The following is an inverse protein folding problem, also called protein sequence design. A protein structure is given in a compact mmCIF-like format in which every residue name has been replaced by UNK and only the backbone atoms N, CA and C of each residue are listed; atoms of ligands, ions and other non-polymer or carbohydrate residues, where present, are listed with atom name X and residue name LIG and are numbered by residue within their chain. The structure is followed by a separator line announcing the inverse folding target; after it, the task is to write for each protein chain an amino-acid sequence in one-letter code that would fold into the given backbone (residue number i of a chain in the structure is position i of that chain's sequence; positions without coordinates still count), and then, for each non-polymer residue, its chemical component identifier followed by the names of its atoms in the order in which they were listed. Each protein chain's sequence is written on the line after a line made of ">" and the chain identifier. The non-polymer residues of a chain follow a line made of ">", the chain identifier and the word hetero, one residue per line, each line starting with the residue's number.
data_IF_770496415143
#
_entry.id   IF_770496415143
#
_cell.length_a   1.000
_cell.length_b   1.000
_cell.length_c   1.000
_cell.angle_alpha   90.00
_cell.angle_beta   90.00
_cell.angle_gamma   90.00
#
_symmetry.space_group_name_H-M   'P 1'
#
loop_
_entity.id
_entity.type
_entity.pdbx_description
1 polymer ?
#
# COMPACT_ATOMS: atom_id res chain seq x y z
N UNK A 1 -32.36 -14.65 4.32
CA UNK A 1 -31.69 -13.68 5.14
C UNK A 1 -29.78 -14.00 5.36
N UNK A 2 -29.76 -15.31 5.14
CA UNK A 2 -28.37 -16.34 4.55
C UNK A 2 -28.17 -15.35 3.35
N UNK A 3 -28.29 -14.83 2.26
CA UNK A 3 -28.05 -14.18 1.61
C UNK A 3 -27.38 -12.55 1.61
N UNK A 4 -28.20 -12.15 2.37
CA UNK A 4 -28.22 -11.13 3.33
C UNK A 4 -26.72 -10.95 3.48
N UNK A 5 -26.86 -11.47 5.15
CA UNK A 5 -25.62 -11.15 6.10
C UNK A 5 -24.22 -11.57 4.48
N UNK A 6 -24.01 -13.02 3.59
CA UNK A 6 -22.92 -13.16 2.96
C UNK A 6 -22.78 -11.87 1.58
N UNK A 7 -23.77 -11.15 1.35
CA UNK A 7 -23.55 -9.96 0.26
C UNK A 7 -22.84 -8.67 1.31
N UNK A 8 -23.36 -8.70 2.56
CA UNK A 8 -23.28 -7.17 2.94
C UNK A 8 -21.33 -7.65 3.54
N UNK A 9 -21.18 -9.13 4.24
CA UNK A 9 -19.80 -9.03 4.10
C UNK A 9 -18.72 -9.51 3.27
N UNK A 10 -19.20 -9.98 2.44
CA UNK A 10 -18.70 -9.67 0.80
C UNK A 10 -18.26 -8.09 0.49
N UNK A 11 -19.51 -7.00 0.74
CA UNK A 11 -18.97 -5.89 0.52
C UNK A 11 -17.82 -5.31 1.08
N UNK A 12 -17.86 -5.82 2.78
CA UNK A 12 -17.16 -5.05 3.77
C UNK A 12 -16.00 -5.60 3.30
N UNK A 13 -15.47 -6.82 3.03
CA UNK A 13 -14.20 -7.58 2.76
C UNK A 13 -13.51 -6.59 1.45
N UNK A 14 -14.63 -6.49 0.81
CA UNK A 14 -13.87 -5.55 -0.74
C UNK A 14 -14.41 -4.08 -0.40
N UNK A 15 -14.78 -3.71 0.27
CA UNK A 15 -14.47 -2.11 0.63
C UNK A 15 -13.47 -2.10 2.03
N UNK A 16 -12.93 -2.93 2.02
CA UNK A 16 -11.53 -3.28 3.51
C UNK A 16 -10.35 -2.89 2.58
N UNK A 17 -10.15 -4.51 1.63
CA UNK A 17 -9.43 -4.27 0.09
C UNK A 17 -9.04 -2.95 0.02
N UNK A 18 -10.01 -2.63 -0.90
CA UNK A 18 -9.91 -0.97 -0.93
C UNK A 18 -9.87 -0.13 -0.34
N UNK A 19 -9.57 -0.20 0.52
CA UNK A 19 -9.28 1.07 1.73
C UNK A 19 -7.98 0.54 2.36
N UNK A 20 -7.86 -0.65 2.25
CA UNK A 20 -6.07 -1.24 2.20
C UNK A 20 -4.99 -0.75 1.25
N UNK A 21 -5.69 -0.89 0.26
CA UNK A 21 -4.80 -0.89 -1.03
C UNK A 21 -4.93 0.69 -1.38
N UNK A 22 -6.27 1.51 -0.89
CA UNK A 22 -5.79 3.31 -1.27
C UNK A 22 -5.43 4.11 -0.08
N UNK A 23 -5.49 3.34 1.10
CA UNK A 23 -4.56 4.07 2.15
C UNK A 23 -3.39 4.70 2.15
N UNK A 24 -2.30 3.82 1.15
CA UNK A 24 -1.04 4.36 1.01
C UNK A 24 -1.05 5.50 0.06
N UNK A 25 -2.05 5.11 -1.03
CA UNK A 25 -2.03 6.46 -1.73
C UNK A 25 -2.61 7.57 -1.04
N UNK A 26 -3.59 7.44 -0.67
CA UNK A 26 -4.18 9.10 -0.03
C UNK A 26 -3.47 9.47 0.96
N UNK A 27 -2.68 8.55 1.83
CA UNK A 27 -1.38 9.33 2.90
C UNK A 27 -0.66 9.95 1.79
N UNK A 28 -0.02 9.69 0.72
CA UNK A 28 1.01 10.25 0.06
C UNK A 28 0.42 11.39 -0.77
N UNK A 29 -0.76 11.59 -1.34
CA UNK A 29 -1.40 12.19 -2.30
C UNK A 29 -1.71 13.60 -0.98
N UNK A 30 -2.63 12.85 -0.49
CA UNK A 30 -3.37 13.77 0.92
C UNK A 30 -2.39 14.81 1.63
N UNK A 31 -1.31 14.78 2.13
CA UNK A 31 -0.06 14.92 2.51
C UNK A 31 1.23 15.62 1.70
N UNK A 32 1.51 15.55 0.42
CA UNK A 32 2.46 16.19 -0.43
C UNK A 32 1.96 16.75 -1.39
N UNK A 33 0.49 16.69 -1.91
CA UNK A 33 0.15 16.27 -3.07
C UNK A 33 0.80 16.08 -4.38
N UNK A 34 1.48 15.05 -4.24
CA UNK A 34 1.76 14.16 -5.09
C UNK A 34 1.09 13.03 -5.63
N UNK A 35 0.85 13.69 -6.92
CA UNK A 35 0.19 12.11 -8.00
C UNK A 35 1.05 10.94 -8.04
N UNK A 36 1.37 10.13 -7.37
CA UNK A 36 2.16 9.19 -7.62
C UNK A 36 1.27 8.04 -8.65
N UNK A 37 1.45 8.20 -9.67
CA UNK A 37 1.40 6.64 -10.92
C UNK A 37 2.18 5.29 -10.46
N UNK A 38 3.15 5.24 -9.50
CA UNK A 38 3.87 4.10 -8.98
C UNK A 38 3.21 3.64 -7.92
N UNK A 39 1.97 4.24 -7.80
CA UNK A 39 1.83 3.43 -6.49
C UNK A 39 1.58 2.04 -6.83
N UNK A 40 0.90 1.59 -7.77
CA UNK A 40 0.29 -0.02 -8.02
C UNK A 40 1.69 -0.62 -8.45
N UNK A 41 2.82 -0.04 -8.48
CA UNK A 41 3.91 -0.70 -8.81
C UNK A 41 4.28 -1.18 -7.56
N UNK A 42 4.54 -0.35 -6.83
CA UNK A 42 4.58 -0.77 -4.98
C UNK A 42 3.91 -1.72 -4.54
N UNK A 43 2.52 -2.07 -5.12
CA UNK A 43 1.49 -2.90 -4.43
C UNK A 43 1.70 -4.13 -5.36
N UNK A 44 2.24 -4.14 -6.44
CA UNK A 44 2.82 -5.09 -6.85
C UNK A 44 4.12 -5.86 -6.66
N UNK A 45 5.06 -4.74 -6.46
CA UNK A 45 6.61 -5.29 -5.81
C UNK A 45 6.26 -6.14 -5.02
N UNK A 46 5.33 -5.77 -3.95
CA UNK A 46 5.29 -6.19 -2.46
C UNK A 46 4.64 -7.10 -2.29
N UNK A 47 3.40 -7.67 -3.86
CA UNK A 47 3.15 -9.10 -3.50
C UNK A 47 3.83 -9.97 -3.95
N UNK A 48 4.80 -9.53 -5.20
CA UNK A 48 5.79 -10.64 -5.38
C UNK A 48 6.95 -10.70 -4.59
N UNK A 49 7.85 -9.86 -3.86
CA UNK A 49 8.73 -9.82 -2.62
C UNK A 49 7.63 -10.85 -1.26
N UNK A 50 6.70 -10.86 -1.33
CA UNK A 50 5.87 -11.55 -0.29
C UNK A 50 5.84 -12.76 -0.76
N UNK A 51 5.59 -13.06 -1.84
CA UNK A 51 5.37 -14.24 -2.31
C UNK A 51 6.77 -15.33 -2.62
N UNK A 52 8.21 -14.08 -2.83
CA UNK A 52 9.63 -14.59 -2.55
C UNK A 52 9.86 -15.14 -1.02
N UNK A 53 9.02 -14.04 -0.29
CA UNK A 53 9.63 -14.23 1.24
C UNK A 53 8.76 -15.79 1.77
N UNK A 54 7.64 -16.02 1.23
CA UNK A 54 6.67 -17.21 1.74
C UNK A 54 7.72 -18.47 1.36
N UNK A 55 7.85 -18.57 -0.07
CA UNK A 55 8.72 -19.45 -0.54
C UNK A 55 9.89 -20.07 0.34
N UNK A 56 10.66 -18.77 0.20
CA UNK A 56 11.98 -18.76 1.04
C UNK A 56 11.79 -18.99 2.68
N UNK A 57 10.92 -18.89 3.29
CA UNK A 57 10.95 -18.45 4.62
C UNK A 57 9.74 -19.84 5.43
N UNK A 58 9.08 -20.00 4.45
CA UNK A 58 8.13 -21.07 4.35
C UNK A 58 7.04 -20.48 5.66
N UNK A 59 6.85 -18.68 6.01
CA UNK A 59 6.02 -17.80 6.89
C UNK A 59 5.62 -16.69 6.25
N UNK A 60 4.31 -16.36 6.14
CA UNK A 60 3.63 -15.21 5.41
C UNK A 60 3.80 -14.18 6.23
N UNK A 61 3.86 -14.25 7.77
CA UNK A 61 4.29 -13.43 8.71
C UNK A 61 5.25 -12.58 8.49
N UNK A 62 6.34 -13.23 8.43
CA UNK A 62 7.54 -12.55 7.88
C UNK A 62 7.53 -12.10 6.62
N UNK A 63 6.76 -12.78 5.60
CA UNK A 63 5.91 -11.83 4.11
C UNK A 63 5.22 -10.61 4.59
N UNK A 64 4.77 -10.41 5.75
CA UNK A 64 3.66 -9.24 6.11
C UNK A 64 4.71 -8.16 6.21
N UNK A 65 6.35 -8.59 7.21
CA UNK A 65 6.96 -7.38 8.13
C UNK A 65 8.67 -7.10 6.68
N UNK A 66 8.68 -8.01 6.18
CA UNK A 66 9.79 -7.99 5.41
C UNK A 66 9.08 -7.43 3.71
N UNK A 67 8.54 -7.48 3.01
CA UNK A 67 8.32 -6.76 1.95
C UNK A 67 7.80 -5.24 2.48
N UNK A 68 7.14 -5.14 3.12
CA UNK A 68 6.97 -3.23 3.56
C UNK A 68 7.69 -2.92 3.57
N UNK A 69 8.90 -3.42 4.46
CA UNK A 69 10.06 -3.19 4.79
C UNK A 69 11.20 -2.62 3.53
N UNK A 70 10.83 -3.73 2.65
CA UNK A 70 12.34 -3.40 1.29
C UNK A 70 11.30 -2.40 0.62
N UNK A 71 9.81 -2.28 0.02
CA UNK A 71 9.31 -1.16 -0.54
C UNK A 71 9.65 -0.34 0.32
N UNK A 72 9.59 0.18 1.54
CA UNK A 72 9.48 1.16 2.11
C UNK A 72 11.17 1.90 1.82
N UNK A 73 12.00 1.08 1.88
CA UNK A 73 13.40 1.30 1.92
C UNK A 73 13.73 1.73 0.16
N UNK A 74 12.78 1.24 -0.91
CA UNK A 74 12.92 1.64 -2.20
C UNK A 74 12.32 2.88 -2.56
N UNK A 75 11.09 3.45 -2.07
CA UNK A 75 10.78 4.11 -1.52
C UNK A 75 11.09 5.46 -1.23
N UNK A 76 12.11 5.19 -0.25
CA UNK A 76 12.84 6.34 0.41
C UNK A 76 14.15 6.48 -0.79
N UNK A 77 14.32 5.65 -1.28
CA UNK A 77 15.54 5.67 -2.53
C UNK A 77 14.71 6.73 -3.34
N UNK A 78 13.67 5.78 -4.18
CA UNK A 78 13.05 7.14 -4.91
C UNK A 78 12.62 8.52 -4.87
N UNK A 79 12.10 8.53 -3.49
CA UNK A 79 11.54 9.84 -3.32
C UNK A 79 13.08 10.59 -3.05
N UNK A 80 14.14 10.51 -2.48
CA UNK A 80 15.47 11.65 -1.94
C UNK A 80 15.89 12.07 -3.20
N UNK A 81 16.20 11.31 -4.39
CA UNK A 81 16.60 10.83 -5.37
C UNK A 81 16.03 11.45 -6.44
N UNK A 82 14.73 11.49 -6.75
CA UNK A 82 14.01 11.58 -7.63
C UNK A 82 12.51 12.52 -7.31
N UNK A 83 11.74 11.68 -6.62
CA UNK A 83 10.70 13.19 -6.60
C UNK A 83 11.21 14.06 -5.94
N UNK A 84 11.63 14.30 -4.87
CA UNK A 84 12.11 15.49 -3.97
C UNK A 84 12.72 16.46 -4.64
N UNK A 85 13.47 16.04 -5.63
CA UNK A 85 13.72 17.50 -7.11
C UNK A 85 12.77 18.18 -7.56
N UNK A 86 11.54 17.37 -7.53
CA UNK A 86 10.34 18.02 -8.21
C UNK A 86 9.21 18.44 -7.24
N UNK A 87 9.67 18.61 -5.47
CA UNK A 87 8.85 19.57 -4.91
C UNK A 87 9.38 20.80 -4.68
N UNK A 88 8.00 21.84 -5.18
CA UNK A 88 8.70 23.16 -5.11
C UNK A 88 8.68 24.01 -6.70
N UNK A 89 7.27 23.49 -7.42
CA UNK A 89 6.86 24.10 -8.75
C UNK A 89 5.92 23.98 -9.47
N UNK A 90 5.13 24.63 -10.27
CA UNK A 90 3.89 24.43 -10.98
C UNK A 90 4.23 22.62 -12.07
N UNK A 91 5.35 22.19 -11.38
CA UNK A 91 5.53 20.84 -12.37
C UNK A 91 5.26 19.50 -12.11
N UNK A 92 3.83 19.70 -12.11
CA UNK A 92 2.49 18.36 -11.44
C UNK A 92 2.41 17.78 -12.73
N UNK A 93 2.61 18.15 -14.23
CA UNK A 93 2.64 17.32 -15.46
C UNK A 93 4.25 16.11 -15.24
N UNK A 94 5.17 17.24 -14.72
CA UNK A 94 6.84 16.21 -14.36
C UNK A 94 6.86 15.51 -13.56
N UNK A 95 6.01 15.90 -12.50
CA UNK A 95 5.90 14.56 -11.18
C UNK A 95 5.13 13.10 -11.93
N UNK A 96 3.77 13.30 -12.38
CA UNK A 96 3.11 12.10 -13.28
C UNK A 96 3.88 11.45 -14.32
N UNK A 97 4.68 12.39 -15.23
CA UNK A 97 5.51 11.83 -16.46
C UNK A 97 6.64 10.96 -15.27
N UNK A 98 7.43 11.40 -14.52
CA UNK A 98 8.19 10.64 -13.62
C UNK A 98 7.64 9.40 -12.95
N UNK A 99 6.52 9.68 -12.03
CA UNK A 99 5.94 8.45 -11.48
C UNK A 99 5.41 7.41 -12.64
N UNK A 100 4.81 7.68 -13.47
CA UNK A 100 4.37 6.76 -14.67
C UNK A 100 5.57 6.06 -15.02
N UNK A 101 7.08 6.99 -15.46
CA UNK A 101 8.24 6.38 -16.06
C UNK A 101 8.48 5.61 -14.75
N UNK A 102 8.54 5.33 -13.85
CA UNK A 102 8.57 4.60 -13.05
C UNK A 102 7.90 3.05 -12.58
N UNK A 103 6.73 3.43 -13.22
CA UNK A 103 6.04 2.48 -13.17
C UNK A 103 5.90 1.28 -14.05
N UNK A 104 5.93 2.12 -15.26
CA UNK A 104 6.70 0.96 -16.99
C UNK A 104 8.24 0.58 -16.46
N UNK A 105 9.32 1.14 -15.60
CA UNK A 105 10.13 0.49 -15.42
C UNK A 105 10.17 -0.57 -14.13
N UNK A 106 9.54 -0.24 -13.23
CA UNK A 106 8.94 -1.31 -11.97
C UNK A 106 8.27 -2.51 -12.57
N UNK A 107 7.43 -2.39 -13.55
CA UNK A 107 6.61 -3.39 -14.42
C UNK A 107 7.38 -4.46 -14.81
N UNK A 108 8.22 -4.04 -15.82
CA UNK A 108 9.43 -4.37 -16.49
C UNK A 108 10.26 -5.24 -15.32
N UNK A 109 11.10 -5.00 -14.69
CA UNK A 109 11.74 -5.22 -14.19
C UNK A 109 11.44 -6.52 -13.02
N UNK A 110 9.56 -6.38 -12.66
CA UNK A 110 8.70 -6.81 -12.12
C UNK A 110 8.93 -8.36 -13.33
N UNK A 111 8.68 -7.60 -14.13
CA UNK A 111 8.38 -9.44 -15.14
C UNK A 111 9.61 -9.80 -15.67
N UNK A 112 10.91 -9.39 -15.85
CA UNK A 112 12.05 -9.53 -15.83
C UNK A 112 12.53 -10.72 -14.79
N UNK A 113 12.00 -10.76 -13.39
CA UNK A 113 12.77 -10.92 -12.22
C UNK A 113 11.81 -12.45 -12.03
N UNK A 114 10.14 -11.71 -12.08
CA UNK A 114 9.40 -13.32 -11.56
C UNK A 114 8.99 -13.73 -12.81
N UNK A 115 8.95 -13.47 -13.75
CA UNK A 115 7.98 -13.93 -15.10
C UNK A 115 7.07 -13.15 -15.02
N UNK A 116 6.15 -13.76 -16.31
CA UNK A 116 4.69 -13.09 -16.64
C UNK A 116 3.92 -14.17 -16.21
N UNK A 117 3.95 -14.93 -15.58
CA UNK A 117 2.71 -15.98 -15.04
C UNK A 117 2.07 -15.41 -13.95
N UNK A 118 1.08 -16.06 -13.70
CA UNK A 118 -0.60 -15.98 -12.79
C UNK A 118 0.04 -16.82 -11.92
N UNK A 119 0.34 -16.02 -10.73
CA UNK A 119 0.77 -16.54 -9.28
C UNK A 119 -0.09 -16.10 -8.46
N UNK A 120 -0.25 -16.97 -7.25
CA UNK A 120 -1.37 -16.58 -6.03
C UNK A 120 -0.18 -16.80 -4.44
N UNK A 121 -0.14 -16.14 -4.04
CA UNK A 121 0.37 -16.53 -2.20
C UNK A 121 -0.71 -17.12 -1.55
N UNK A 122 0.19 -18.16 -1.27
CA UNK A 122 -0.56 -19.36 -0.46
C UNK A 122 -0.93 -18.66 0.80
N UNK A 123 -2.37 -18.62 1.32
CA UNK A 123 -2.86 -18.02 2.79
C UNK A 123 -2.16 -18.88 3.82
N UNK A 124 -1.88 -18.57 4.75
CA UNK A 124 -1.35 -19.21 5.77
C UNK A 124 -1.92 -20.14 6.61
N UNK A 125 -1.65 -21.55 6.75
CA UNK A 125 -2.54 -22.69 7.62
C UNK A 125 -3.15 -22.46 8.36
N UNK A 126 -3.18 -21.47 9.11
CA UNK A 126 -3.79 -21.09 10.56
C UNK A 126 -5.22 -20.11 9.75
N UNK A 127 -5.46 -19.72 8.66
CA UNK A 127 -6.60 -19.15 8.00
C UNK A 127 -7.31 -19.69 7.03
N UNK A 128 -6.39 -20.71 6.79
CA UNK A 128 -6.97 -21.80 5.37
C UNK A 128 -8.23 -21.71 5.19
N UNK A 129 -8.80 -22.03 6.67
CA UNK A 129 -10.52 -22.27 6.80
C UNK A 129 -11.67 -22.10 6.62
N UNK A 130 -12.57 -22.02 7.18
CA UNK A 130 -13.89 -21.50 7.03
C UNK A 130 -14.57 -21.74 8.11
N UNK A 131 -15.28 -20.83 8.53
CA UNK A 131 -16.13 -21.00 9.77
C UNK A 131 -17.47 -20.93 9.60
N UNK A 132 -18.66 -21.66 10.26
CA UNK A 132 -20.16 -21.52 9.91
C UNK A 132 -20.53 -20.36 10.80
N UNK A 133 -20.86 -18.74 10.19
CA UNK A 133 -21.47 -18.04 10.29
C UNK A 133 -22.33 -17.84 10.02
N UNK A 134 -24.19 -17.64 10.77
CA UNK A 134 -25.06 -17.64 10.60
C UNK A 134 -25.80 -18.76 9.57
N UNK A 135 -25.70 -19.56 9.48
CA UNK A 135 -25.64 -20.76 8.55
C UNK A 135 -25.15 -20.71 7.13
N UNK A 136 -24.11 -19.55 6.66
CA UNK A 136 -23.03 -20.06 6.08
C UNK A 136 -21.84 -19.89 6.15
N UNK A 137 -21.28 -20.82 5.37
CA UNK A 137 -20.04 -21.45 5.13
C UNK A 137 -19.01 -20.16 4.85
N UNK A 138 -17.87 -19.21 5.76
CA UNK A 138 -17.28 -17.99 5.40
C UNK A 138 -15.73 -18.41 5.89
N UNK A 139 -14.94 -17.69 4.59
CA UNK A 139 -13.25 -17.93 4.86
C UNK A 139 -12.94 -17.34 6.19
N UNK A 140 -12.01 -17.70 7.00
CA UNK A 140 -11.31 -17.16 8.48
C UNK A 140 -10.64 -15.98 7.63
N UNK A 141 -9.73 -16.53 6.18
CA UNK A 141 -8.87 -15.26 5.88
C UNK A 141 -9.48 -13.97 5.50
N UNK A 142 -10.85 -13.61 4.92
CA UNK A 142 -11.85 -12.73 4.42
C UNK A 142 -11.79 -12.45 5.51
N UNK A 143 -12.26 -12.51 6.80
CA UNK A 143 -12.36 -11.94 7.92
C UNK A 143 -11.41 -11.74 8.76
N UNK A 144 -10.16 -12.50 8.91
CA UNK A 144 -8.89 -11.67 9.25
C UNK A 144 -8.49 -10.34 8.35
N UNK A 145 -8.84 -10.31 7.35
CA UNK A 145 -8.78 -9.26 6.48
C UNK A 145 -9.54 -7.90 6.72
N UNK A 146 -10.69 -8.06 7.21
CA UNK A 146 -12.14 -7.00 7.87
C UNK A 146 -11.05 -6.46 9.27
N UNK A 147 -10.87 -7.47 10.43
CA UNK A 147 -10.02 -7.23 11.39
C UNK A 147 -8.49 -6.23 10.87
N UNK A 148 -8.26 -6.83 10.35
CA UNK A 148 -6.76 -6.20 9.73
C UNK A 148 -6.99 -4.47 9.02
N UNK A 149 -8.04 -4.04 8.08
CA UNK A 149 -7.99 -3.22 7.51
C UNK A 149 -9.00 -2.06 8.67
N UNK A 150 -9.58 -2.63 9.97
CA UNK A 150 -10.24 -1.95 11.10
C UNK A 150 -9.10 -1.38 11.91
N UNK A 151 -8.08 -2.58 11.90
CA UNK A 151 -7.01 -2.26 13.29
C UNK A 151 -6.17 -1.07 12.12
N UNK A 152 -5.72 -1.01 11.05
CA UNK A 152 -5.04 -0.20 9.63
C UNK A 152 -5.66 0.87 10.34
N UNK A 153 -6.75 1.00 9.81
CA UNK A 153 -7.66 2.07 9.53
C UNK A 153 -7.35 3.16 11.11
N UNK A 154 -7.38 2.62 12.21
CA UNK A 154 -7.48 2.72 13.77
C UNK A 154 -6.23 3.28 14.06
N UNK A 155 -4.89 2.65 13.40
CA UNK A 155 -3.65 3.37 13.66
C UNK A 155 -3.20 4.36 12.63
N UNK A 156 -3.38 4.50 11.38
CA UNK A 156 -3.77 5.78 10.93
C UNK A 156 -4.36 6.58 11.63
N UNK A 157 -5.46 6.73 11.67
CA UNK A 157 -6.37 7.75 12.64
C UNK A 157 -5.45 8.33 13.36
N UNK A 158 -4.95 7.80 14.86
CA UNK A 158 -4.58 7.54 15.56
C UNK A 158 -2.98 8.40 15.43
N UNK A 159 -2.46 7.89 14.45
CA UNK A 159 -0.87 8.60 13.96
C UNK A 159 -0.83 9.64 13.62
N UNK A 160 -2.16 10.20 12.46
CA UNK A 160 -2.36 11.24 11.54
C UNK A 160 -2.73 12.27 12.57
N UNK A 161 -3.74 12.10 13.96
CA UNK A 161 -4.75 12.69 14.25
C UNK A 161 -4.28 13.43 15.30
N UNK A 162 -3.83 12.46 16.40
CA UNK A 162 -3.37 12.53 17.88
C UNK A 162 -1.83 12.32 18.15
N UNK A 163 -1.17 12.00 16.89
CA UNK A 163 0.74 12.04 17.17
C UNK A 163 1.31 13.82 16.74
N UNK A 164 2.08 13.85 17.33
CA UNK A 164 2.80 15.09 17.19
C UNK A 164 3.48 15.15 15.29
N UNK A 165 3.83 13.63 14.86
CA UNK A 165 4.21 13.91 13.63
C UNK A 165 3.22 14.40 12.74
N UNK A 166 1.74 13.54 12.79
CA UNK A 166 0.84 13.80 11.74
C UNK A 166 0.07 15.34 12.00
N UNK A 167 0.75 16.21 13.18
CA UNK A 167 0.02 17.50 13.28
C UNK A 167 1.67 18.34 12.15
N UNK A 168 2.68 18.04 12.83
CA UNK A 168 3.84 18.70 11.86
C UNK A 168 3.76 17.93 10.15
N UNK A 169 3.52 16.54 9.61
CA UNK A 169 3.02 16.45 8.71
C UNK A 169 2.26 17.48 8.41
N UNK A 170 0.83 17.48 8.93
CA UNK A 170 -0.26 18.63 8.14
C UNK A 170 0.35 20.28 8.17
N UNK A 171 1.17 20.15 9.23
CA UNK A 171 1.83 21.80 9.35
C UNK A 171 2.24 21.98 8.02
N UNK A 172 3.50 20.82 7.97
CA UNK A 172 4.08 21.16 6.91
C UNK A 172 3.58 20.80 5.48
N UNK A 173 2.29 20.31 4.71
CA UNK A 173 1.40 20.86 3.91
C UNK A 173 1.25 22.23 3.52
N UNK A 174 0.53 23.04 4.60
CA UNK A 174 -0.11 23.92 4.44
C UNK A 174 1.42 25.06 4.45
N UNK A 175 2.44 24.85 5.14
CA UNK A 175 3.57 25.94 4.80
C UNK A 175 4.78 25.68 5.63
N UNK A 176 5.61 24.38 4.23
CA UNK A 176 6.88 23.88 4.79
C UNK A 176 7.90 24.48 5.28
N UNK A 177 7.89 26.12 4.89
CA UNK A 177 8.83 27.22 5.36
C UNK A 177 8.98 27.22 6.07
N UNK A 178 7.90 27.61 6.74
CA UNK A 178 7.28 27.79 8.36
C UNK A 178 8.01 26.92 9.50
N UNK A 179 7.02 25.45 9.07
CA UNK A 179 7.88 24.38 9.85
C UNK A 179 9.25 23.97 9.78
N UNK A 180 10.15 24.75 8.86
CA UNK A 180 11.54 24.25 8.81
C UNK A 180 11.97 25.49 9.58
N UNK A 181 11.43 27.12 9.51
CA UNK A 181 11.82 27.57 10.21
C UNK A 181 11.46 27.87 11.70
N UNK A 182 10.89 26.66 12.23
CA UNK A 182 11.10 25.75 13.84
C UNK A 182 11.92 25.15 13.66
N UNK A 183 12.67 24.74 12.76
CA UNK A 183 13.98 23.77 13.31
C UNK A 183 14.30 22.48 12.93
N UNK A 184 12.43 22.20 12.56
CA UNK A 184 12.16 20.35 12.06
C UNK A 184 12.98 20.73 10.18
N UNK A 185 13.30 19.26 9.96
CA UNK A 185 13.48 19.50 8.91
C UNK A 185 12.29 18.66 7.60
N UNK A 186 11.93 19.46 6.97
CA UNK A 186 10.42 19.11 6.39
C UNK A 186 10.87 17.67 5.56
N UNK A 187 11.66 17.96 5.06
CA UNK A 187 12.14 17.10 3.58
C UNK A 187 12.20 15.39 4.00
N UNK A 188 13.10 15.37 5.68
CA UNK A 188 13.11 14.18 6.36
C UNK A 188 11.51 13.28 6.70
N UNK A 189 10.85 14.48 6.55
CA UNK A 189 9.24 14.18 7.47
C UNK A 189 8.80 13.47 5.93
N UNK A 190 8.41 14.17 4.54
CA UNK A 190 8.03 13.57 3.31
C UNK A 190 8.66 12.44 2.94
N UNK A 191 10.33 12.30 3.19
CA UNK A 191 10.70 11.15 2.99
C UNK A 191 9.91 10.23 3.90
N UNK A 192 9.77 10.42 4.98
CA UNK A 192 9.26 9.44 6.15
C UNK A 192 7.44 9.11 5.38
N UNK A 193 6.90 9.92 5.27
CA UNK A 193 5.63 10.03 4.93
C UNK A 193 5.66 9.21 3.21
N UNK A 194 6.10 9.37 2.54
CA UNK A 194 6.50 8.55 1.34
C UNK A 194 6.64 6.91 1.65
N UNK A 195 7.73 6.63 2.58
CA UNK A 195 7.70 4.98 2.90
C UNK A 195 6.71 4.92 3.13
N UNK A 196 6.49 5.38 4.58
CA UNK A 196 5.41 4.87 5.19
C UNK A 196 4.08 4.40 4.11
N UNK A 197 3.43 5.50 3.16
CA UNK A 197 2.62 5.36 2.08
C UNK A 197 3.13 4.45 1.16
N UNK A 198 4.26 3.76 0.56
CA UNK A 198 4.52 2.89 -0.33
C UNK A 198 4.93 1.43 0.27
N UNK A 199 4.91 1.25 1.99
CA UNK A 199 4.98 0.24 2.42
C UNK A 199 3.60 -0.48 2.81
N UNK A 200 2.93 0.61 2.94
CA UNK A 200 1.39 0.05 3.45
C UNK A 200 1.04 -0.32 1.49
N UNK A 201 1.57 0.26 0.76
CA UNK A 201 1.35 -0.14 -1.01
C UNK A 201 1.75 -1.62 -1.07
N UNK A 202 3.04 -2.00 -0.29
CA UNK A 202 3.14 -3.36 -0.68
C UNK A 202 2.86 -4.49 0.69
N UNK A 203 1.90 -4.27 2.14
CA UNK A 203 1.93 -4.66 2.53
C UNK A 203 0.29 -5.18 2.17
N UNK A 204 -0.64 -4.12 1.04
CA UNK A 204 -1.84 -4.55 0.48
C UNK A 204 -1.56 -5.98 -0.46
N UNK A 205 -0.31 -4.95 -1.25
CA UNK A 205 0.19 -6.69 -2.33
C UNK A 205 -0.15 -7.88 -1.65
N UNK A 206 0.71 -7.86 -0.39
CA UNK A 206 1.08 -9.49 0.73
C UNK A 206 -0.34 -9.70 0.85
N UNK A 207 -1.25 -9.11 1.10
CA UNK A 207 -2.40 -9.12 1.91
C UNK A 207 -3.52 -9.38 0.81
N UNK A 208 -3.43 -8.92 -0.11
CA UNK A 208 -4.14 -8.93 -1.08
C UNK A 208 -4.19 -10.31 -2.00
N UNK A 209 -2.89 -10.92 -1.95
CA UNK A 209 -2.12 -11.88 -2.58
C UNK A 209 -3.27 -13.35 -2.49
N UNK A 210 -3.61 -13.42 -1.53
CA UNK A 210 -3.95 -14.93 -1.14
C UNK A 210 -5.74 -14.43 -1.53
N UNK A 211 -5.96 -13.20 -2.15
CA UNK A 211 -7.45 -12.85 -2.42
C UNK A 211 -7.78 -13.18 -4.04
N UNK A 212 -6.62 -11.89 -4.66
CA UNK A 212 -6.35 -11.66 -5.95
C UNK A 212 -5.04 -12.46 -6.43
N UNK A 213 -5.27 -13.14 -7.50
CA UNK A 213 -3.97 -13.59 -7.83
C UNK A 213 -2.91 -12.71 -8.28
N UNK A 214 -1.91 -12.70 -8.63
CA UNK A 214 -0.90 -11.23 -9.16
C UNK A 214 -0.65 -11.91 -10.44
N UNK A 215 -0.58 -11.00 -10.62
CA UNK A 215 -0.21 -11.26 -12.39
C UNK A 215 0.46 -9.80 -13.46
N UNK A 216 1.39 -9.84 -14.34
CA UNK A 216 1.54 -8.52 -15.07
C UNK A 216 0.05 -7.50 -15.35
N UNK A 217 0.52 -6.21 -15.11
CA UNK A 217 -0.79 -5.46 -15.33
C UNK A 217 -1.25 -5.14 -14.24
N UNK A 218 -1.86 -5.85 -13.39
CA UNK A 218 -2.35 -5.65 -11.93
C UNK A 218 -2.01 -4.92 -11.19
N UNK A 219 -0.56 -3.81 -11.15
CA UNK A 219 -0.34 -2.93 -11.10
C UNK A 219 -0.99 -1.51 -11.68
N UNK A 220 -1.27 -1.49 -13.03
CA UNK A 220 -2.07 -0.32 -13.21
C UNK A 220 -3.74 -0.71 -13.31
N UNK A 221 -3.80 -1.88 -12.72
CA UNK A 221 -5.61 -1.92 -12.38
C UNK A 221 -5.61 -1.23 -11.07
N UNK A 222 -4.70 -1.84 -9.95
CA UNK A 222 -4.77 -1.36 -8.66
C UNK A 222 -4.74 -0.37 -8.47
N UNK A 223 -4.13 0.50 -9.53
CA UNK A 223 -3.70 2.17 -9.36
C UNK A 223 -5.00 2.51 -9.83
N UNK A 224 -5.85 2.37 -10.89
CA UNK A 224 -6.87 2.50 -11.05
C UNK A 224 -8.44 2.53 -9.86
N UNK A 225 -7.91 1.59 -9.35
CA UNK A 225 -8.97 1.32 -8.54
C UNK A 225 -8.49 2.51 -7.14
N UNK A 226 -7.46 2.29 -6.62
CA UNK A 226 -7.23 3.56 -5.66
C UNK A 226 -7.55 4.66 -5.82
N UNK A 227 -7.63 4.79 -7.05
CA UNK A 227 -8.16 6.70 -7.45
C UNK A 227 -9.43 7.34 -7.45
N UNK A 228 -10.24 6.70 -7.66
CA UNK A 228 -11.23 6.68 -7.39
C UNK A 228 -11.93 7.04 -6.29
#
# INVERSE_FOLDING_TARGET
>A
MENFVLQFLNGLVSGMLLFIMAAGLSLIFGQMNVVNLSHGAYYLLGAYIGLSCVRVFNSFWLALIIAPLVVAALGILVERYLLRRMYGGHRHLEQVLLTFGLALIASDLIQWYWGAYVETVPAPPLLSGSIPLLGVSFPIYRLSLIIFGLVLALVLWLVLERTRIGAIVRAGVSDAQMVSGLGINIDRVFMGVFAVGTALAALAGVLGGPVRSIYPGLDFEVLILTLV
#
